data_IF_413868240677
#
_entry.id   IF_413868240677
#
_cell.length_a   1.000
_cell.length_b   1.000
_cell.length_c   1.000
_cell.angle_alpha   90.00
_cell.angle_beta   90.00
_cell.angle_gamma   90.00
#
_symmetry.space_group_name_H-M   'P 1'
#
loop_
_entity.id
_entity.type
_entity.pdbx_description
1 polymer ?
#
# COMPACT_ATOMS: atom_id res chain seq x y z
N UNK A 1 12.54 47.78 -6.39
CA UNK A 1 11.11 47.75 -6.51
C UNK A 1 10.58 48.88 -6.29
N UNK A 2 10.24 49.70 -5.48
CA UNK A 2 9.71 51.25 -5.69
C UNK A 2 10.08 51.87 -6.69
N UNK A 3 11.55 52.20 -6.92
CA UNK A 3 11.89 53.10 -8.26
C UNK A 3 11.73 52.69 -10.13
N UNK A 4 10.82 51.04 -9.64
CA UNK A 4 10.58 50.43 -10.98
C UNK A 4 8.91 50.66 -11.00
N UNK A 5 8.39 50.53 -10.10
CA UNK A 5 6.89 50.91 -9.47
C UNK A 5 6.36 52.28 -10.26
N UNK A 6 7.15 53.61 -9.90
CA UNK A 6 7.17 54.85 -10.29
C UNK A 6 7.45 55.05 -11.95
N UNK A 7 8.18 54.26 -12.71
CA UNK A 7 8.56 54.61 -14.07
C UNK A 7 7.79 54.05 -14.80
N UNK A 8 6.88 52.51 -14.23
CA UNK A 8 5.86 51.77 -15.35
C UNK A 8 4.10 52.72 -15.05
N UNK A 9 3.88 52.12 -16.06
CA UNK A 9 2.20 52.46 -16.22
C UNK A 9 1.07 51.35 -15.10
N UNK A 10 0.40 51.23 -14.35
CA UNK A 10 -0.65 50.69 -13.37
C UNK A 10 -1.17 49.49 -14.62
N UNK A 11 -0.80 49.68 -15.61
CA UNK A 11 -1.47 48.35 -16.62
C UNK A 11 0.28 47.16 -16.57
N UNK A 12 1.36 47.73 -16.57
CA UNK A 12 2.25 47.54 -16.60
C UNK A 12 2.76 47.31 -15.31
N UNK A 13 2.58 47.32 -14.18
CA UNK A 13 2.58 47.09 -13.09
C UNK A 13 1.80 45.76 -12.81
N UNK A 14 0.52 45.85 -13.18
CA UNK A 14 -0.20 44.70 -12.89
C UNK A 14 0.20 43.24 -14.29
N UNK A 15 0.74 43.83 -15.25
CA UNK A 15 1.07 42.46 -15.82
C UNK A 15 2.46 41.72 -15.00
N UNK A 16 3.44 42.50 -14.54
CA UNK A 16 4.51 42.50 -13.98
C UNK A 16 4.20 41.68 -12.75
N UNK A 17 3.25 42.20 -11.89
CA UNK A 17 2.53 41.28 -10.74
C UNK A 17 2.07 40.32 -10.76
N UNK A 18 1.74 40.09 -11.81
CA UNK A 18 0.53 38.96 -12.07
C UNK A 18 1.42 37.47 -12.27
N UNK A 19 2.69 38.02 -13.09
CA UNK A 19 3.86 37.13 -13.80
C UNK A 19 4.67 36.54 -12.34
N UNK A 20 5.05 37.51 -11.91
CA UNK A 20 5.79 37.36 -10.20
C UNK A 20 4.88 36.26 -9.46
N UNK A 21 3.41 36.68 -9.35
CA UNK A 21 2.40 35.70 -8.80
C UNK A 21 2.27 34.44 -8.85
N UNK A 22 2.44 33.85 -10.77
CA UNK A 22 2.14 33.30 -11.07
C UNK A 22 3.44 32.62 -11.26
N UNK A 23 4.24 32.77 -11.14
CA UNK A 23 6.10 32.03 -10.58
C UNK A 23 5.82 31.04 -9.51
N UNK A 24 5.85 32.44 -8.57
CA UNK A 24 5.56 31.84 -7.02
C UNK A 24 4.24 30.74 -6.72
N UNK A 25 3.22 30.79 -7.60
CA UNK A 25 2.33 30.06 -7.00
C UNK A 25 2.76 28.40 -8.27
N UNK A 26 3.58 28.43 -9.30
CA UNK A 26 3.69 27.51 -9.61
C UNK A 26 4.81 26.93 -9.05
N UNK A 27 5.97 27.56 -8.18
CA UNK A 27 7.29 26.94 -7.34
C UNK A 27 6.57 26.00 -6.40
N UNK A 28 5.50 27.22 -5.76
CA UNK A 28 4.63 26.37 -4.66
C UNK A 28 3.41 25.09 -5.32
N UNK A 29 3.13 24.96 -5.99
CA UNK A 29 2.83 23.77 -6.58
C UNK A 29 3.74 22.56 -6.64
N UNK A 30 4.50 22.83 -7.44
CA UNK A 30 5.69 21.62 -7.93
C UNK A 30 6.09 21.18 -6.79
N UNK A 31 6.54 21.91 -5.88
CA UNK A 31 7.26 21.54 -4.39
C UNK A 31 6.36 20.93 -3.80
N UNK A 32 5.36 21.28 -3.57
CA UNK A 32 3.79 20.83 -3.13
C UNK A 32 4.23 19.23 -3.71
N UNK A 33 3.72 19.42 -4.83
CA UNK A 33 3.45 18.22 -5.85
C UNK A 33 4.91 17.19 -5.25
N UNK A 34 6.07 17.89 -5.89
CA UNK A 34 7.51 16.89 -5.43
C UNK A 34 7.06 16.36 -3.82
N UNK A 35 6.35 16.84 -3.05
CA UNK A 35 6.93 16.08 -1.40
C UNK A 35 5.52 15.25 -1.33
N UNK A 36 4.41 15.12 -2.13
CA UNK A 36 3.22 14.56 -2.13
C UNK A 36 3.53 13.47 -2.67
N UNK A 37 4.52 13.36 -4.22
CA UNK A 37 4.47 11.88 -4.47
C UNK A 37 6.06 11.64 -3.57
N UNK A 38 6.76 11.70 -2.83
CA UNK A 38 7.78 11.25 -1.75
C UNK A 38 6.81 10.69 -0.61
N UNK A 39 5.95 11.18 -0.39
CA UNK A 39 4.86 10.79 0.79
C UNK A 39 4.04 9.28 -0.07
N UNK A 40 3.56 9.59 -1.17
CA UNK A 40 3.01 8.84 -1.51
C UNK A 40 4.11 7.26 -1.89
N UNK A 41 5.28 7.63 -2.62
CA UNK A 41 6.21 6.26 -2.77
C UNK A 41 6.48 5.58 -1.71
N UNK A 42 7.00 6.48 -0.67
CA UNK A 42 6.92 5.90 0.79
C UNK A 42 5.65 5.09 1.20
N UNK A 43 4.83 5.50 1.65
CA UNK A 43 3.66 4.55 1.68
C UNK A 43 3.09 3.79 0.80
N UNK A 44 3.67 3.73 -0.35
CA UNK A 44 3.42 2.54 -1.52
C UNK A 44 4.46 1.23 -1.20
N UNK A 45 5.65 1.91 -0.90
CA UNK A 45 6.95 1.04 -0.31
C UNK A 45 6.59 -0.07 0.56
N UNK A 46 5.72 0.88 1.63
CA UNK A 46 5.71 0.23 3.03
C UNK A 46 4.55 -0.55 3.48
N UNK A 47 3.04 -0.34 2.24
CA UNK A 47 2.42 -1.47 1.84
C UNK A 47 2.64 -2.72 0.86
N UNK A 48 3.97 -2.35 -0.20
CA UNK A 48 4.08 -3.44 -0.57
C UNK A 48 5.09 -4.51 -0.26
N UNK A 49 5.93 -4.22 0.95
CA UNK A 49 6.24 -5.21 2.11
C UNK A 49 5.83 -5.62 2.59
N UNK A 50 4.35 -4.88 3.58
CA UNK A 50 3.33 -4.97 4.21
C UNK A 50 2.68 -6.58 3.29
N UNK A 51 2.33 -6.31 1.85
CA UNK A 51 1.66 -7.25 1.08
C UNK A 51 2.72 -8.45 1.34
N UNK A 52 4.01 -8.30 0.49
CA UNK A 52 4.86 -9.29 0.81
C UNK A 52 5.01 -10.23 2.23
N UNK A 53 5.50 -9.33 3.11
CA UNK A 53 5.06 -10.03 4.40
C UNK A 53 4.27 -10.68 5.03
N UNK A 54 2.88 -10.44 4.79
CA UNK A 54 1.32 -10.64 5.13
C UNK A 54 1.70 -12.27 5.28
N UNK A 55 1.21 -12.59 5.89
CA UNK A 55 0.76 -14.01 6.52
C UNK A 55 -0.22 -15.00 7.43
N UNK A 56 -0.73 -16.21 7.06
CA UNK A 56 -2.03 -16.72 8.04
C UNK A 56 -1.12 -17.30 9.41
N UNK A 57 -1.09 -16.34 10.28
CA UNK A 57 -0.64 -16.99 11.62
C UNK A 57 -1.58 -17.69 12.05
N UNK A 58 -0.70 -18.95 12.76
CA UNK A 58 -1.72 -20.25 13.08
C UNK A 58 -2.73 -19.62 14.09
N UNK A 59 -2.90 -18.93 15.19
CA UNK A 59 -3.66 -18.32 15.83
C UNK A 59 -5.12 -17.52 15.96
N UNK A 60 -4.82 -17.31 14.09
CA UNK A 60 -5.30 -16.03 13.40
C UNK A 60 -6.12 -17.12 12.06
N UNK A 61 -7.63 -16.88 12.29
CA UNK A 61 -8.74 -17.18 11.02
C UNK A 61 -8.31 -16.54 9.60
N UNK A 62 -8.43 -17.45 8.78
CA UNK A 62 -8.03 -17.23 7.12
C UNK A 62 -9.09 -15.80 7.23
N UNK A 63 -10.51 -15.91 7.48
CA UNK A 63 -10.95 -14.22 7.68
C UNK A 63 -10.31 -12.79 8.03
N UNK A 64 -8.94 -13.51 9.01
CA UNK A 64 -8.65 -12.11 9.83
C UNK A 64 -7.28 -12.01 8.98
N UNK A 65 -6.95 -12.76 8.20
CA UNK A 65 -6.15 -12.67 7.22
C UNK A 65 -6.23 -11.70 5.86
N UNK A 66 -7.58 -12.60 5.44
CA UNK A 66 -7.85 -11.73 4.04
C UNK A 66 -8.57 -10.94 4.41
N UNK A 67 -8.93 -10.08 5.69
CA UNK A 67 -9.21 -8.63 5.69
C UNK A 67 -7.93 -7.72 6.24
N UNK A 68 -7.04 -8.17 6.43
CA UNK A 68 -5.82 -7.81 6.35
C UNK A 68 -4.98 -7.38 5.08
N UNK A 69 -5.43 -8.49 4.23
CA UNK A 69 -4.60 -8.40 3.23
C UNK A 69 -5.25 -7.65 2.16
N UNK A 70 -6.76 -7.35 2.15
CA UNK A 70 -8.12 -7.01 1.77
C UNK A 70 -7.40 -5.13 1.72
N UNK A 71 -7.45 -4.95 3.66
CA UNK A 71 -7.28 -3.81 3.24
C UNK A 71 -5.57 -3.25 2.54
N UNK A 72 -4.73 -3.73 2.77
CA UNK A 72 -3.27 -3.42 2.57
C UNK A 72 -3.63 -3.24 0.39
N UNK A 73 -4.44 -3.96 0.36
CA UNK A 73 -5.23 -3.63 -1.40
C UNK A 73 -5.92 -2.58 -1.74
N UNK A 74 -7.22 -2.47 -0.72
CA UNK A 74 -7.66 -1.34 -0.88
C UNK A 74 -6.32 -0.08 -0.68
N UNK A 75 -5.58 -0.10 0.32
CA UNK A 75 -4.99 1.23 0.56
C UNK A 75 -3.76 1.74 -0.57
N UNK A 76 -3.44 0.24 -1.58
CA UNK A 76 -2.33 0.49 -2.23
C UNK A 76 -3.71 1.14 -3.66
N UNK A 77 -4.83 1.12 -3.83
CA UNK A 77 -5.86 1.65 -4.66
C UNK A 77 -6.24 2.72 -4.58
N UNK A 78 -6.14 3.27 -3.14
CA UNK A 78 -5.98 4.76 -2.94
C UNK A 78 -5.23 5.64 -3.14
N UNK A 79 -4.22 5.17 -3.09
CA UNK A 79 -2.48 5.68 -3.30
C UNK A 79 -2.75 5.69 -4.70
N UNK A 80 -3.13 5.31 -6.32
CA UNK A 80 -3.50 5.48 -7.28
C UNK A 80 -2.95 4.52 -7.98
N UNK A 81 -2.32 3.10 -7.23
CA UNK A 81 -2.12 1.51 -7.78
C UNK A 81 -2.68 0.97 -7.41
N UNK A 82 -3.24 -0.24 -8.43
CA UNK A 82 -3.34 -1.56 -8.07
C UNK A 82 -2.88 -2.57 -8.25
N UNK A 83 -2.52 -3.54 -6.92
CA UNK A 83 -2.06 -4.81 -6.94
C UNK A 83 -3.16 -5.80 -8.24
N UNK A 84 -2.19 -6.47 -8.61
CA UNK A 84 -2.55 -7.29 -9.79
C UNK A 84 -3.43 -8.39 -9.07
N UNK A 85 -4.37 -8.80 -9.63
CA UNK A 85 -5.56 -10.02 -8.60
C UNK A 85 -4.61 -11.00 -8.95
N UNK A 86 -3.88 -11.68 -9.94
CA UNK A 86 -3.27 -12.79 -9.92
C UNK A 86 -1.98 -12.81 -8.78
N UNK A 87 -1.77 -11.79 -8.34
CA UNK A 87 -0.98 -11.56 -7.11
C UNK A 87 -1.24 -11.32 -6.00
N UNK A 88 -2.62 -11.40 -5.56
CA UNK A 88 -3.30 -11.41 -4.74
C UNK A 88 -3.83 -12.67 -4.73
N UNK A 89 -4.05 -13.56 -5.40
CA UNK A 89 -4.42 -15.11 -5.90
C UNK A 89 -3.04 -16.01 -5.10
N UNK A 90 -1.92 -15.45 -5.62
CA UNK A 90 -1.10 -16.07 -5.69
C UNK A 90 0.01 -16.32 -3.90
N UNK A 91 -0.45 -15.03 -3.56
CA UNK A 91 -0.21 -14.54 -1.77
C UNK A 91 -1.37 -15.54 -0.59
N UNK A 92 -3.00 -15.31 -1.31
CA UNK A 92 -3.38 -16.17 -0.63
C UNK A 92 -3.12 -17.94 -0.79
N UNK A 93 -2.86 -18.24 -1.33
CA UNK A 93 -2.81 -19.64 -2.18
C UNK A 93 -1.62 -20.14 -1.32
N UNK A 94 0.16 -19.06 -1.51
CA UNK A 94 1.18 -19.49 -0.46
C UNK A 94 0.58 -19.67 0.88
N UNK A 95 0.22 -18.34 1.29
CA UNK A 95 -0.05 -18.26 3.15
C UNK A 95 -0.81 -19.62 3.36
N UNK A 96 -1.70 -20.33 2.51
CA UNK A 96 -3.07 -21.42 2.89
C UNK A 96 -1.92 -22.74 2.68
N UNK A 97 -0.71 -22.54 2.05
CA UNK A 97 -0.31 -23.68 1.63
C UNK A 97 0.76 -23.73 2.60
N UNK A 98 1.64 -22.90 3.25
CA UNK A 98 2.48 -22.93 4.26
C UNK A 98 1.82 -23.28 5.60
N UNK A 99 0.67 -22.56 5.72
CA UNK A 99 -0.22 -22.76 6.62
C UNK A 99 -0.81 -24.15 7.31
N UNK A 100 -0.80 -24.86 6.10
CA UNK A 100 -1.24 -26.23 5.93
C UNK A 100 -0.32 -27.30 6.34
N UNK A 101 0.85 -26.51 5.57
CA UNK A 101 2.35 -27.73 5.72
C UNK A 101 2.76 -27.60 7.19
N UNK A 102 2.53 -26.46 7.60
CA UNK A 102 2.76 -26.33 9.15
C UNK A 102 2.05 -27.30 10.06
N UNK A 103 0.26 -27.24 9.91
CA UNK A 103 -0.58 -28.28 10.44
C UNK A 103 -0.16 -29.63 10.52
N UNK A 104 -0.04 -30.31 9.04
CA UNK A 104 0.19 -31.42 8.55
C UNK A 104 1.55 -31.74 9.15
N UNK A 105 2.73 -30.81 9.66
CA UNK A 105 4.29 -31.53 10.18
C UNK A 105 3.67 -31.28 11.96
N UNK A 106 3.49 -30.51 11.98
CA UNK A 106 2.36 -30.66 13.54
C UNK A 106 2.10 -31.91 14.05
N UNK A 107 1.26 -32.16 13.25
CA UNK A 107 0.44 -34.14 13.61
C UNK A 107 0.98 -34.84 12.95
N UNK A 108 1.84 -34.72 12.08
CA UNK A 108 3.30 -35.68 11.74
C UNK A 108 4.27 -36.26 13.37
N UNK A 109 4.76 -35.29 14.38
CA UNK A 109 4.92 -35.46 15.73
C UNK A 109 4.11 -36.21 16.38
N UNK A 110 2.62 -36.28 16.01
CA UNK A 110 1.70 -37.01 17.01
C UNK A 110 1.82 -38.47 17.11
N UNK A 111 1.48 -38.87 17.71
CA UNK A 111 0.98 -40.59 17.51
C UNK A 111 -0.05 -40.92 17.19
N UNK A 112 -0.81 -40.64 16.89
CA UNK A 112 -2.15 -41.00 16.16
C UNK A 112 -2.38 -40.16 15.01
N UNK A 113 -1.29 -40.37 14.20
CA UNK A 113 -0.95 -39.27 12.87
C UNK A 113 -2.06 -39.42 11.92
N UNK A 114 -2.39 -40.84 11.50
CA UNK A 114 -3.90 -40.82 10.49
C UNK A 114 -4.92 -40.39 11.17
N UNK A 115 -5.43 -40.67 12.01
CA UNK A 115 -6.77 -40.31 12.61
C UNK A 115 -6.94 -38.66 13.19
N UNK A 116 -5.51 -38.11 13.48
CA UNK A 116 -5.73 -36.29 13.67
C UNK A 116 -5.78 -35.78 12.70
N UNK A 117 -5.09 -36.63 11.40
CA UNK A 117 -4.64 -35.63 10.12
C UNK A 117 -6.34 -36.40 9.89
N UNK A 118 -6.80 -36.78 9.18
CA UNK A 118 -8.14 -36.86 8.77
C UNK A 118 -8.67 -35.70 9.19
N UNK A 119 -8.92 -36.15 10.75
CA UNK A 119 -9.73 -34.92 11.30
C UNK A 119 -10.07 -33.62 11.32
N UNK A 120 -8.43 -33.54 11.59
CA UNK A 120 -7.86 -31.42 11.20
C UNK A 120 -8.00 -31.37 10.21
N UNK A 121 -7.17 -32.26 8.83
CA UNK A 121 -7.99 -31.80 7.29
C UNK A 121 -9.33 -31.34 7.15
N UNK A 122 -10.02 -32.42 7.58
CA UNK A 122 -11.13 -32.12 7.15
C UNK A 122 -12.05 -30.46 7.72
N UNK A 123 -11.74 -30.93 9.27
CA UNK A 123 -12.61 -29.63 9.90
C UNK A 123 -11.63 -28.19 9.62
N UNK A 124 -10.34 -28.20 8.99
CA UNK A 124 -9.36 -26.71 8.14
C UNK A 124 -10.26 -26.64 6.75
N UNK A 125 -10.63 -27.91 6.25
CA UNK A 125 -10.99 -27.31 4.67
C UNK A 125 -12.63 -26.56 4.76
#
# INVERSE_FOLDING_TARGET
>A
MNALFSAVTNEEFKKISSIETAKEAWTILQTTYEGTKVVKDSKLQRLTTSFKEIKMEEDKSFNEFYAKLKDIVNSVFNLGETIPEPKIVRNVLRSLHERFHAKITAIEESKDIDKILLTKLVGNL
#
